data_IF_114716913802
#
_entry.id   IF_114716913802
#
_cell.length_a   1.000
_cell.length_b   1.000
_cell.length_c   1.000
_cell.angle_alpha   90.00
_cell.angle_beta   90.00
_cell.angle_gamma   90.00
#
_symmetry.space_group_name_H-M   'P 1'
#
loop_
_entity.id
_entity.type
_entity.pdbx_description
1 polymer ?
#
# COMPACT_ATOMS: atom_id res chain seq x y z
N UNK A 1 15.55 10.81 -7.62
CA UNK A 1 14.80 10.88 -5.92
C UNK A 1 13.56 9.58 -6.30
N UNK A 2 14.16 8.55 -6.33
CA UNK A 2 12.65 7.37 -6.67
C UNK A 2 12.18 6.92 -5.32
N UNK A 3 11.41 7.11 -5.11
CA UNK A 3 10.27 5.96 -3.71
C UNK A 3 10.45 4.90 -4.14
N UNK A 4 11.12 3.94 -3.16
CA UNK A 4 11.35 2.69 -3.09
C UNK A 4 9.83 1.57 -2.86
N UNK A 5 9.25 1.80 -3.91
CA UNK A 5 7.68 0.85 -3.57
C UNK A 5 7.80 -0.35 -3.48
N UNK A 6 8.72 -0.94 -3.64
CA UNK A 6 8.95 -2.52 -3.07
C UNK A 6 8.81 -2.39 -1.31
N UNK A 7 9.68 -1.83 -0.69
CA UNK A 7 9.89 -1.37 0.42
C UNK A 7 8.72 -1.09 0.97
N UNK A 8 7.53 -0.11 0.35
CA UNK A 8 6.79 0.35 1.10
C UNK A 8 5.70 -0.79 1.00
N UNK A 9 5.88 -0.96 0.33
CA UNK A 9 4.71 -2.64 -0.08
C UNK A 9 4.96 -3.73 0.86
N UNK A 10 5.94 -3.49 1.14
CA UNK A 10 6.52 -4.61 1.73
C UNK A 10 5.84 -4.43 4.13
N UNK A 11 6.25 -3.10 4.06
CA UNK A 11 5.95 -2.36 5.33
C UNK A 11 4.45 -2.44 5.58
N UNK A 12 3.88 -2.27 4.79
CA UNK A 12 2.20 -2.05 4.25
C UNK A 12 1.50 -3.48 4.97
N UNK A 13 2.29 -4.48 3.59
CA UNK A 13 1.59 -5.94 3.68
C UNK A 13 1.86 -6.32 5.41
N UNK A 14 3.47 -6.32 5.82
CA UNK A 14 3.72 -6.94 7.27
C UNK A 14 2.44 -6.23 8.38
N UNK A 15 2.35 -4.98 8.22
CA UNK A 15 1.61 -4.34 8.87
C UNK A 15 0.44 -4.68 9.38
N UNK A 16 -0.25 -5.14 7.79
CA UNK A 16 -1.56 -5.61 7.29
C UNK A 16 -1.68 -6.90 8.42
N UNK A 17 -1.03 -7.71 7.88
CA UNK A 17 -0.59 -9.09 7.84
C UNK A 17 -0.81 -10.00 8.68
N UNK A 18 0.52 -9.41 10.19
CA UNK A 18 0.82 -9.68 10.59
C UNK A 18 1.66 -10.97 11.04
N UNK A 19 1.61 -12.23 9.81
CA UNK A 19 2.28 -13.12 9.64
C UNK A 19 2.24 -12.94 7.92
N UNK A 20 3.35 -13.65 7.20
CA UNK A 20 3.50 -14.21 6.04
C UNK A 20 2.27 -14.91 5.16
N UNK A 21 1.98 -14.15 4.37
CA UNK A 21 1.00 -13.79 3.26
C UNK A 21 0.70 -14.92 2.14
N UNK A 22 0.07 -15.70 2.52
CA UNK A 22 -0.68 -16.95 1.49
C UNK A 22 -1.07 -16.54 -0.02
N UNK A 23 -0.38 -17.73 -0.67
CA UNK A 23 -0.31 -17.47 -2.42
C UNK A 23 -1.46 -16.52 -3.22
N UNK A 24 -2.56 -16.74 -2.21
CA UNK A 24 -4.03 -15.42 -3.06
C UNK A 24 -3.49 -13.86 -3.00
N UNK A 25 -2.34 -13.68 -2.42
CA UNK A 25 -1.52 -12.32 -1.98
C UNK A 25 -0.99 -12.30 -3.44
N UNK A 26 -0.53 -13.01 -4.14
CA UNK A 26 0.10 -12.46 -4.93
C UNK A 26 -0.54 -11.80 -6.20
N UNK A 27 -1.83 -11.90 -6.65
CA UNK A 27 -2.88 -11.15 -7.00
C UNK A 27 -3.08 -9.92 -6.73
N UNK A 28 -3.61 -9.68 -5.42
CA UNK A 28 -4.16 -8.47 -4.55
C UNK A 28 -2.53 -7.48 -4.75
N UNK A 29 -1.43 -7.99 -4.57
CA UNK A 29 -0.01 -7.42 -4.72
C UNK A 29 0.30 -6.56 -5.88
N UNK A 30 -0.27 -7.23 -7.17
CA UNK A 30 -0.10 -6.24 -8.33
C UNK A 30 -0.94 -4.88 -7.96
N UNK A 31 -2.14 -5.09 -7.34
CA UNK A 31 -3.16 -4.00 -7.13
C UNK A 31 -2.40 -3.03 -5.75
N UNK A 32 -1.86 -3.26 -5.26
CA UNK A 32 -1.12 -2.62 -4.04
C UNK A 32 -0.25 -1.88 -4.73
N UNK A 33 0.88 -2.08 -5.44
CA UNK A 33 2.26 -2.07 -6.42
C UNK A 33 1.52 -0.76 -7.61
N UNK A 34 0.94 -1.04 -8.02
CA UNK A 34 -0.58 -0.24 -8.78
C UNK A 34 -0.38 0.63 -8.15
N UNK A 35 -1.47 0.88 -6.72
CA UNK A 35 -2.13 2.30 -6.11
C UNK A 35 -0.57 2.98 -5.98
N UNK A 36 0.22 2.30 -5.45
CA UNK A 36 1.75 2.74 -4.65
C UNK A 36 2.08 3.53 -6.16
N UNK A 37 2.61 3.12 -7.27
CA UNK A 37 2.96 3.59 -8.34
C UNK A 37 1.87 5.08 -8.79
N UNK A 38 0.87 5.07 -8.72
CA UNK A 38 0.12 5.86 -9.02
C UNK A 38 -0.17 7.03 -7.47
N UNK A 39 0.01 6.64 -6.31
CA UNK A 39 0.06 7.58 -5.38
C UNK A 39 1.53 8.49 -5.31
N UNK A 40 2.82 7.77 -5.99
CA UNK A 40 4.23 8.24 -5.72
C UNK A 40 4.02 8.78 -6.99
N UNK A 41 3.32 8.53 -8.28
CA UNK A 41 3.85 9.18 -9.26
C UNK A 41 3.43 10.90 -9.63
N UNK A 42 4.34 11.79 -9.71
CA UNK A 42 3.94 13.06 -9.49
C UNK A 42 3.48 13.60 -10.79
N UNK A 43 2.78 12.85 -11.55
CA UNK A 43 2.49 12.98 -12.92
C UNK A 43 0.94 12.59 -12.54
N UNK A 44 0.64 12.00 -11.45
CA UNK A 44 -0.75 11.28 -11.48
C UNK A 44 -1.40 12.40 -11.07
N UNK A 45 -3.09 12.61 -11.57
CA UNK A 45 -4.03 13.44 -11.44
C UNK A 45 -4.68 12.67 -10.40
N UNK A 46 -4.84 11.75 -10.04
CA UNK A 46 -5.65 10.76 -8.87
C UNK A 46 -5.27 11.93 -7.54
N UNK A 47 -6.72 12.25 -6.78
CA UNK A 47 -6.16 12.65 -5.92
C UNK A 47 -5.56 12.12 -4.31
N UNK A 48 -4.44 12.10 -3.44
CA UNK A 48 -3.88 11.54 -2.80
C UNK A 48 -4.88 10.38 -2.14
N UNK A 49 -5.77 11.40 -1.21
CA UNK A 49 -6.99 11.09 -0.79
C UNK A 49 -7.41 9.56 -0.89
N UNK A 50 -8.15 9.69 -2.61
CA UNK A 50 -8.36 8.60 -2.72
C UNK A 50 -7.73 7.42 -3.03
N UNK A 51 -6.01 7.98 -3.20
CA UNK A 51 -5.55 6.62 -3.87
C UNK A 51 -4.83 6.05 -2.44
N UNK A 52 -5.05 6.98 -1.54
CA UNK A 52 -4.67 6.41 0.07
C UNK A 52 -6.11 5.18 0.46
N UNK A 53 -7.40 5.79 0.07
CA UNK A 53 -8.23 5.13 1.04
C UNK A 53 -8.39 3.39 -0.37
N UNK A 54 -8.48 3.81 -1.62
CA UNK A 54 -8.13 2.67 -2.45
C UNK A 54 -6.76 1.63 -2.12
N UNK A 55 -5.82 2.29 -1.55
CA UNK A 55 -4.61 1.38 -1.30
C UNK A 55 -4.85 0.56 0.12
N UNK A 56 -5.49 1.39 1.34
CA UNK A 56 -5.61 0.57 2.27
C UNK A 56 -7.23 -0.30 2.18
N UNK A 57 -7.59 -0.10 1.39
CA UNK A 57 -8.61 -1.43 1.12
C UNK A 57 -7.97 -2.65 0.38
N UNK A 58 -7.20 -2.38 -0.36
CA UNK A 58 -6.12 -3.23 -1.32
C UNK A 58 -5.42 -4.25 -0.54
N UNK A 59 -4.44 -3.09 0.64
CA UNK A 59 -4.02 -3.87 1.83
C UNK A 59 -5.04 -4.72 2.67
N UNK A 60 -5.94 -4.12 2.76
CA UNK A 60 -6.89 -4.37 3.85
C UNK A 60 -7.42 -6.30 3.13
N UNK A 61 -7.97 -6.22 2.28
CA UNK A 61 -7.97 -7.27 1.07
C UNK A 61 -7.33 -7.87 0.99
N UNK A 62 -6.02 -7.99 1.25
CA UNK A 62 -4.84 -8.65 0.54
C UNK A 62 -4.50 -9.49 2.04
N UNK A 63 -4.50 -8.53 3.48
CA UNK A 63 -4.22 -9.08 4.52
C UNK A 63 -5.35 -9.97 4.80
N UNK A 64 -4.76 -11.11 5.32
CA UNK A 64 -5.65 -12.45 6.56
C UNK A 64 -5.42 -12.08 7.81
N UNK A 65 -5.33 -10.82 8.22
CA UNK A 65 -5.05 -10.49 9.32
C UNK A 65 -5.51 -9.28 9.66
N UNK A 66 -5.21 -8.40 10.64
CA UNK A 66 -5.87 -7.11 11.11
C UNK A 66 -6.28 -6.41 9.50
N UNK A 67 -7.44 -5.92 9.93
CA UNK A 67 -7.83 -4.48 9.12
C UNK A 67 -6.58 -3.48 9.42
N UNK A 68 -5.86 -3.31 8.37
CA UNK A 68 -5.13 -1.88 8.22
C UNK A 68 -5.91 -0.55 7.92
N UNK A 69 -5.21 0.09 8.94
CA UNK A 69 -6.32 1.60 8.41
C UNK A 69 -5.40 2.87 7.68
N UNK A 70 -6.43 4.06 6.99
CA UNK A 70 -5.44 4.44 6.68
C UNK A 70 -4.84 5.52 6.96
N UNK A 71 -4.67 5.89 8.56
CA UNK A 71 -3.55 6.44 9.02
C UNK A 71 -2.33 5.72 9.12
N UNK A 72 -2.73 4.44 9.27
CA UNK A 72 -1.66 3.47 9.44
C UNK A 72 -0.58 3.24 7.60
N UNK A 73 -1.79 3.74 6.96
CA UNK A 73 -0.91 3.58 5.50
C UNK A 73 -0.32 4.87 5.39
N UNK A 74 -0.86 5.80 5.52
CA UNK A 74 -0.68 7.17 5.34
C UNK A 74 0.43 7.56 6.00
N UNK A 75 0.80 7.07 7.59
CA UNK A 75 2.16 7.20 8.21
C UNK A 75 3.16 6.06 7.39
N UNK A 76 2.95 5.07 6.67
CA UNK A 76 4.09 4.63 6.27
C UNK A 76 4.21 5.38 5.00
N UNK A 77 3.03 5.65 3.98
CA UNK A 77 3.17 6.77 3.16
C UNK A 77 4.14 7.54 3.15
N UNK A 78 4.09 8.47 4.19
CA UNK A 78 4.46 9.87 4.38
C UNK A 78 6.17 9.66 5.15
N UNK A 79 6.64 7.91 5.76
CA UNK A 79 8.12 8.45 5.60
C UNK A 79 8.88 7.96 4.09
N UNK A 80 8.39 7.69 3.32
CA UNK A 80 9.17 7.34 1.79
C UNK A 80 8.34 8.51 1.05
N UNK A 81 7.92 9.40 1.63
CA UNK A 81 7.69 10.94 0.20
C UNK A 81 9.13 11.52 0.66
N UNK A 82 9.67 11.89 -0.92
CA UNK A 82 10.64 12.23 -1.20
C UNK A 82 10.43 13.69 -1.00
#
# INVERSE_FOLDING_TARGET
>A
MGVDIKAVKKEIMEKASGQSLPAVAVAQEDIVDMMLKEYFNPASKAPKDYTLTALTAAASMASTGDEITEIQVKSILDKYKP
#
